data_IF_791660491279
#
_entry.id   IF_791660491279
#
_cell.length_a   1.000
_cell.length_b   1.000
_cell.length_c   1.000
_cell.angle_alpha   90.00
_cell.angle_beta   90.00
_cell.angle_gamma   90.00
#
_symmetry.space_group_name_H-M   'P 1'
#
loop_
_entity.id
_entity.type
_entity.pdbx_description
1 polymer ?
#
# COMPACT_ATOMS: atom_id res chain seq x y z
N UNK A 1 -28.47 -66.81 -44.72
CA UNK A 1 -27.48 -67.78 -43.65
C UNK A 1 -25.92 -67.64 -43.08
N UNK A 2 -25.27 -67.13 -42.37
CA UNK A 2 -23.93 -67.51 -42.16
C UNK A 2 -23.50 -65.94 -41.42
N UNK A 3 -23.24 -65.59 -40.62
CA UNK A 3 -22.31 -65.02 -39.38
C UNK A 3 -20.94 -64.68 -40.04
N UNK A 4 -20.50 -63.74 -39.02
CA UNK A 4 -18.90 -63.19 -38.72
C UNK A 4 -18.17 -62.65 -39.94
N UNK A 5 -16.99 -61.96 -39.57
CA UNK A 5 -16.28 -61.39 -38.48
C UNK A 5 -15.97 -59.72 -38.57
N UNK A 6 -16.00 -59.53 -37.16
CA UNK A 6 -15.66 -58.54 -36.79
C UNK A 6 -14.00 -57.96 -37.36
N UNK A 7 -13.66 -56.61 -37.91
CA UNK A 7 -12.50 -56.80 -37.95
C UNK A 7 -12.29 -55.24 -37.49
N UNK A 8 -12.04 -54.91 -35.64
CA UNK A 8 -11.29 -53.52 -35.30
C UNK A 8 -10.64 -53.06 -35.82
N UNK A 9 -10.51 -52.05 -36.48
CA UNK A 9 -9.55 -51.16 -36.50
C UNK A 9 -9.55 -49.64 -35.60
N UNK A 10 -8.90 -49.49 -34.86
CA UNK A 10 -8.77 -48.11 -34.32
C UNK A 10 -8.19 -47.53 -34.94
N UNK A 11 -8.52 -46.36 -35.02
CA UNK A 11 -8.23 -44.75 -35.76
C UNK A 11 -8.31 -44.35 -34.42
N UNK A 12 -7.21 -43.51 -33.77
CA UNK A 12 -7.16 -42.96 -32.59
C UNK A 12 -7.54 -40.97 -33.67
N UNK A 13 -8.47 -40.99 -32.33
CA UNK A 13 -9.25 -39.69 -32.64
C UNK A 13 -8.00 -38.84 -31.34
N UNK A 14 -7.29 -38.27 -32.46
CA UNK A 14 -6.77 -37.04 -31.50
C UNK A 14 -7.23 -36.06 -31.43
N UNK A 15 -7.66 -36.00 -30.16
CA UNK A 15 -8.01 -34.93 -29.67
C UNK A 15 -6.84 -33.94 -29.11
N UNK A 16 -6.90 -32.31 -30.01
CA UNK A 16 -6.10 -31.77 -29.48
C UNK A 16 -6.36 -30.84 -28.20
N UNK A 17 -5.95 -31.47 -27.26
CA UNK A 17 -5.87 -30.80 -25.52
C UNK A 17 -5.16 -29.41 -25.88
N UNK A 18 -6.06 -28.28 -26.19
CA UNK A 18 -5.45 -26.76 -26.22
C UNK A 18 -6.09 -27.08 -24.63
N UNK A 19 -4.47 -27.03 -23.65
CA UNK A 19 -4.03 -26.60 -22.60
C UNK A 19 -4.07 -25.11 -22.96
N UNK A 20 -5.17 -24.53 -22.81
CA UNK A 20 -5.27 -23.01 -22.61
C UNK A 20 -4.16 -23.20 -21.07
N UNK A 21 -3.36 -22.17 -20.99
CA UNK A 21 -2.33 -21.72 -20.34
C UNK A 21 -3.34 -20.30 -19.50
N UNK A 22 -4.32 -21.02 -18.53
CA UNK A 22 -4.70 -20.05 -17.48
C UNK A 22 -3.42 -19.58 -17.31
N UNK A 23 -3.43 -18.98 -17.36
CA UNK A 23 -1.68 -17.96 -17.14
C UNK A 23 -2.79 -17.62 -15.77
N UNK A 24 -2.29 -18.84 -14.25
CA UNK A 24 -2.62 -18.37 -12.87
C UNK A 24 -2.03 -16.84 -12.96
N UNK A 25 -2.47 -15.55 -12.71
CA UNK A 25 -2.03 -14.42 -12.38
C UNK A 25 -1.13 -14.78 -10.49
N UNK A 26 -0.50 -14.95 -10.62
CA UNK A 26 0.28 -15.69 -9.98
C UNK A 26 0.20 -14.34 -8.79
N UNK A 27 -0.39 -14.65 -7.77
CA UNK A 27 -0.15 -13.27 -6.66
C UNK A 27 0.60 -12.41 -6.09
N UNK A 28 1.29 -12.04 -7.23
CA UNK A 28 2.83 -11.08 -7.38
C UNK A 28 2.47 -9.71 -6.71
N UNK A 29 3.38 -10.02 -5.41
CA UNK A 29 3.24 -9.02 -5.08
C UNK A 29 3.43 -7.64 -5.42
N UNK A 30 2.91 -6.46 -4.85
CA UNK A 30 3.25 -5.21 -5.48
C UNK A 30 4.16 -4.62 -5.72
N UNK A 31 4.60 -4.16 -7.04
CA UNK A 31 5.61 -3.26 -7.60
C UNK A 31 5.97 -2.06 -6.45
N UNK A 32 7.37 -2.06 -5.96
CA UNK A 32 7.76 -0.71 -5.55
C UNK A 32 8.61 0.17 -6.64
N UNK A 33 9.02 1.43 -5.82
CA UNK A 33 9.74 2.29 -6.81
C UNK A 33 11.37 2.41 -6.82
N UNK A 34 11.53 1.01 -6.51
CA UNK A 34 13.26 0.34 -6.36
C UNK A 34 14.30 1.31 -5.07
N UNK A 35 13.64 2.68 -5.61
CA UNK A 35 14.67 3.17 -4.56
C UNK A 35 13.88 4.99 -4.46
N UNK A 36 13.98 5.33 -3.44
CA UNK A 36 13.52 6.73 -2.50
C UNK A 36 14.48 7.32 -1.83
N UNK A 37 14.56 8.89 -2.64
CA UNK A 37 15.34 9.67 -1.87
C UNK A 37 14.93 10.01 -0.80
N UNK A 38 15.23 9.37 0.56
CA UNK A 38 14.71 9.72 1.83
C UNK A 38 15.23 11.47 2.19
N UNK A 39 16.04 12.53 1.89
CA UNK A 39 16.10 13.64 2.48
C UNK A 39 15.03 14.06 1.49
N UNK A 40 14.40 14.20 0.01
CA UNK A 40 13.32 14.62 -0.58
C UNK A 40 12.00 14.57 0.32
N UNK A 41 11.92 12.85 0.61
CA UNK A 41 11.08 12.14 1.13
C UNK A 41 10.71 12.56 2.25
N UNK A 42 11.51 13.28 3.36
CA UNK A 42 10.99 13.64 4.78
C UNK A 42 10.47 14.80 4.74
N UNK A 43 10.26 15.39 6.23
CA UNK A 43 8.83 16.30 6.03
C UNK A 43 7.39 15.69 6.69
N UNK A 44 6.65 16.75 6.13
CA UNK A 44 4.87 16.75 6.34
C UNK A 44 4.40 16.09 4.78
N UNK A 45 3.85 15.09 5.01
CA UNK A 45 2.88 14.42 4.07
C UNK A 45 1.60 14.44 4.85
N UNK A 46 0.66 14.82 4.35
CA UNK A 46 -0.68 14.58 4.35
C UNK A 46 -1.38 13.76 3.84
N UNK A 47 -2.24 13.01 4.31
CA UNK A 47 -3.18 11.77 4.06
C UNK A 47 -4.17 12.12 3.34
N UNK A 48 -4.56 12.24 2.17
CA UNK A 48 -5.57 12.46 1.44
C UNK A 48 -6.68 11.36 1.63
N UNK A 49 -6.22 10.11 1.37
CA UNK A 49 -7.31 9.11 1.40
C UNK A 49 -6.47 7.53 1.84
N UNK A 50 -7.21 6.29 2.56
CA UNK A 50 -6.64 5.08 3.28
C UNK A 50 -7.60 4.48 2.94
N UNK A 51 -7.31 3.25 2.81
CA UNK A 51 -7.98 1.76 3.17
C UNK A 51 -8.50 1.84 4.67
N UNK A 52 -9.45 1.44 4.82
CA UNK A 52 -10.29 1.25 5.97
C UNK A 52 -9.30 0.52 7.42
N UNK A 53 -9.00 0.92 8.24
CA UNK A 53 -7.69 0.45 9.12
C UNK A 53 -8.23 0.45 10.87
N UNK A 54 -8.51 -0.03 11.48
CA UNK A 54 -8.85 -0.22 12.73
C UNK A 54 -8.05 1.14 14.00
N UNK A 55 -6.60 0.97 13.65
CA UNK A 55 -6.01 1.97 14.39
C UNK A 55 -6.53 3.59 14.08
N UNK A 56 -6.99 3.71 12.63
CA UNK A 56 -7.37 4.92 11.93
C UNK A 56 -8.17 5.05 11.94
N UNK A 57 -9.32 4.45 12.70
CA UNK A 57 -10.81 4.38 12.76
C UNK A 57 -11.35 5.80 13.25
N UNK A 58 -10.49 6.46 14.32
CA UNK A 58 -11.67 7.64 14.40
C UNK A 58 -10.45 8.59 13.66
N UNK A 59 -9.68 8.75 13.00
CA UNK A 59 -9.44 10.08 12.25
C UNK A 59 -9.79 10.31 11.18
N UNK A 60 -10.24 11.75 11.42
CA UNK A 60 -10.92 12.29 9.89
C UNK A 60 -9.89 13.46 9.28
N UNK A 61 -8.48 13.25 9.52
CA UNK A 61 -7.27 14.04 8.88
C UNK A 61 -6.51 13.63 9.40
N UNK A 62 -5.48 13.06 8.77
CA UNK A 62 -4.09 12.27 9.56
C UNK A 62 -3.11 12.83 8.41
N UNK A 63 -1.56 13.02 9.21
CA UNK A 63 -0.75 13.45 8.59
C UNK A 63 0.58 12.72 9.22
N UNK A 64 1.48 12.92 8.60
CA UNK A 64 2.89 11.70 8.97
C UNK A 64 4.07 12.68 8.74
N UNK A 65 4.55 12.70 9.82
CA UNK A 65 6.10 13.56 9.61
C UNK A 65 7.21 12.95 9.60
N UNK A 66 7.99 12.80 8.89
CA UNK A 66 9.15 11.76 8.34
C UNK A 66 10.54 12.95 8.97
N UNK A 67 11.72 12.36 9.75
CA UNK A 67 12.79 12.72 9.90
C UNK A 67 13.85 11.67 9.51
N UNK A 68 14.43 12.15 8.50
CA UNK A 68 15.77 11.24 8.11
C UNK A 68 17.09 11.44 9.30
N UNK A 69 17.15 10.55 9.46
CA UNK A 69 18.00 9.93 11.15
C UNK A 69 19.64 9.72 10.22
N UNK A 70 20.58 9.81 11.27
CA UNK A 70 22.35 10.01 10.58
C UNK A 70 22.48 8.56 10.48
N UNK A 71 21.90 7.40 11.18
CA UNK A 71 21.92 5.84 11.24
C UNK A 71 21.28 5.77 9.44
N UNK A 72 20.23 6.44 8.95
CA UNK A 72 19.97 5.92 7.62
C UNK A 72 18.29 5.75 8.04
N UNK A 73 18.14 5.57 9.47
CA UNK A 73 16.48 5.02 9.50
C UNK A 73 15.75 6.54 9.69
N UNK A 74 14.30 6.49 9.59
CA UNK A 74 13.41 7.71 9.73
C UNK A 74 12.82 7.61 10.53
N UNK A 75 12.67 8.59 11.83
CA UNK A 75 11.54 9.00 12.43
C UNK A 75 10.64 9.13 11.74
N UNK A 76 9.89 8.94 12.45
CA UNK A 76 7.92 8.66 11.88
C UNK A 76 7.05 9.25 13.14
N UNK A 77 6.42 10.39 13.00
CA UNK A 77 5.57 10.77 13.87
C UNK A 77 4.12 10.59 12.89
N UNK A 78 3.13 10.59 13.39
CA UNK A 78 1.56 10.22 12.52
C UNK A 78 0.67 10.94 13.84
N UNK A 79 0.06 11.84 13.44
CA UNK A 79 -0.66 12.94 14.16
C UNK A 79 -2.05 12.49 13.32
N UNK A 80 -3.09 12.47 13.76
CA UNK A 80 -4.67 12.64 13.21
C UNK A 80 -5.77 13.49 14.48
N UNK A 81 -6.01 14.20 13.44
CA UNK A 81 -7.41 14.67 14.03
C UNK A 81 -8.25 14.06 13.84
N UNK A 82 -10.01 14.04 15.25
CA UNK A 82 -11.05 13.41 15.03
C UNK A 82 -11.90 13.86 14.32
N UNK A 83 -12.89 14.18 13.94
CA UNK A 83 -14.24 14.53 13.22
C UNK A 83 -14.46 15.38 14.65
N UNK A 84 -14.79 15.44 15.88
CA UNK A 84 -14.78 16.71 17.14
C UNK A 84 -13.45 17.27 17.62
N UNK A 85 -12.62 17.08 15.86
CA UNK A 85 -10.86 18.35 16.40
C UNK A 85 -10.30 17.83 17.24
N UNK A 86 -10.37 16.89 18.21
CA UNK A 86 -9.23 16.23 19.13
C UNK A 86 -8.11 15.72 18.02
N UNK A 87 -7.20 15.97 18.93
CA UNK A 87 -5.17 15.30 18.23
C UNK A 87 -4.88 14.47 19.02
N UNK A 88 -4.85 13.39 18.53
CA UNK A 88 -3.98 11.97 18.59
C UNK A 88 -2.62 11.52 18.00
N UNK A 89 -1.77 11.44 18.27
CA UNK A 89 -0.29 11.22 17.79
C UNK A 89 0.18 9.55 17.70
N UNK A 90 1.29 9.35 17.49
CA UNK A 90 1.94 7.71 17.14
C UNK A 90 3.00 8.23 17.04
N UNK A 91 4.56 7.82 17.78
CA UNK A 91 5.80 7.69 17.31
C UNK A 91 6.26 6.52 17.07
N UNK A 92 7.66 6.77 16.22
CA UNK A 92 7.81 5.20 16.00
C UNK A 92 9.42 5.23 15.00
N UNK A 93 9.79 4.36 14.13
CA UNK A 93 11.06 4.46 13.49
C UNK A 93 10.63 3.50 12.13
N UNK A 94 11.12 3.88 10.94
CA UNK A 94 11.00 3.27 10.04
C UNK A 94 12.08 2.70 9.59
N UNK A 95 12.20 1.69 8.88
CA UNK A 95 13.56 0.84 8.50
C UNK A 95 13.56 0.69 7.54
N UNK A 96 14.82 0.50 6.80
CA UNK A 96 14.91 -0.29 5.57
C UNK A 96 15.12 -1.76 5.68
N UNK A 97 13.85 -2.33 4.16
CA UNK A 97 13.82 -4.21 5.26
C UNK A 97 15.28 -4.97 4.05
N UNK A 98 15.98 -4.01 3.32
CA UNK A 98 17.35 -4.11 3.28
C UNK A 98 18.05 -3.15 3.01
N UNK A 99 19.65 -3.45 3.24
CA UNK A 99 20.48 -2.30 3.58
C UNK A 99 20.60 -1.64 1.87
N UNK A 100 20.53 -0.20 1.72
CA UNK A 100 20.61 0.14 0.67
C UNK A 100 19.26 0.31 -0.25
N UNK A 101 18.32 -0.08 -0.12
CA UNK A 101 17.41 -0.24 -0.76
C UNK A 101 16.02 0.74 0.47
N UNK A 102 15.04 1.67 -0.01
CA UNK A 102 14.40 2.55 0.51
C UNK A 102 13.05 2.99 0.63
N UNK A 103 12.75 1.80 -0.81
CA UNK A 103 11.31 1.77 -0.83
C UNK A 103 10.64 0.77 -0.22
N UNK A 104 10.62 -0.28 0.26
CA UNK A 104 10.34 -0.90 0.82
C UNK A 104 10.72 -1.18 2.84
N UNK A 105 9.84 -0.58 4.06
CA UNK A 105 10.48 -0.53 4.85
C UNK A 105 9.45 -1.44 5.73
N UNK A 106 10.54 -1.90 6.99
CA UNK A 106 9.76 -1.83 8.54
C UNK A 106 9.33 -0.40 9.05
N UNK A 107 7.56 -0.27 9.60
CA UNK A 107 7.95 0.79 10.59
C UNK A 107 7.16 0.19 12.31
N UNK A 108 7.69 0.62 12.79
CA UNK A 108 7.44 0.19 14.54
C UNK A 108 7.26 1.28 15.17
N UNK A 109 6.19 1.22 15.78
CA UNK A 109 5.70 2.67 16.69
C UNK A 109 5.60 1.99 17.95
N UNK A 110 6.29 3.65 19.26
CA UNK A 110 6.30 3.11 20.03
C UNK A 110 5.41 2.97 20.82
N UNK A 111 4.97 1.61 21.49
CA UNK A 111 3.94 1.16 22.24
C UNK A 111 4.18 0.58 23.36
N UNK A 112 3.21 0.40 24.33
CA UNK A 112 3.70 -0.37 25.58
C UNK A 112 4.30 -2.54 24.91
N UNK A 113 3.56 -2.38 23.80
CA UNK A 113 3.63 -4.02 23.40
C UNK A 113 5.51 -4.06 22.82
N UNK A 114 5.16 -3.25 21.87
CA UNK A 114 6.81 -2.70 20.81
C UNK A 114 7.69 -3.16 22.14
N UNK A 115 8.03 -2.05 23.26
CA UNK A 115 8.45 -1.94 24.14
C UNK A 115 8.97 -3.29 25.03
N UNK A 116 7.70 -3.89 25.08
CA UNK A 116 7.71 -5.24 25.55
C UNK A 116 9.01 -6.57 25.42
N UNK A 117 8.32 -6.27 23.80
CA UNK A 117 8.94 -7.74 22.78
C UNK A 117 8.84 -6.57 21.39
N UNK A 118 10.36 -5.99 21.35
CA UNK A 118 11.16 -4.98 20.69
C UNK A 118 11.47 -6.25 19.12
N UNK A 119 10.82 -5.41 18.01
CA UNK A 119 10.72 -6.08 16.51
C UNK A 119 9.90 -7.10 15.73
N UNK A 120 8.89 -7.30 17.29
CA UNK A 120 7.59 -7.78 16.87
C UNK A 120 6.70 -7.71 15.82
N UNK A 121 6.15 -6.22 16.22
CA UNK A 121 4.86 -5.80 15.42
C UNK A 121 5.34 -4.27 14.49
N UNK A 122 6.02 -4.85 13.31
CA UNK A 122 6.33 -4.53 12.34
C UNK A 122 5.23 -4.30 11.43
N UNK A 123 4.90 -3.09 10.80
CA UNK A 123 4.07 -2.84 9.59
C UNK A 123 5.03 -3.07 8.55
N UNK A 124 4.16 -3.12 7.35
CA UNK A 124 5.38 -2.99 5.86
C UNK A 124 4.73 -1.23 5.33
N UNK A 125 5.64 -0.58 4.71
CA UNK A 125 5.31 0.22 4.22
C UNK A 125 6.02 0.39 3.11
N UNK A 126 5.66 0.16 1.76
CA UNK A 126 6.27 0.30 0.91
C UNK A 126 5.98 1.31 -0.13
N UNK A 127 6.70 1.88 -0.80
CA UNK A 127 6.43 2.93 -1.64
C UNK A 127 6.52 2.25 -3.18
N UNK A 128 4.98 2.80 -3.50
CA UNK A 128 4.51 1.83 -4.57
C UNK A 128 4.43 3.36 -5.56
N UNK A 129 4.44 4.29 -5.39
CA UNK A 129 4.63 5.87 -6.37
C UNK A 129 5.04 6.52 -5.60
N UNK A 130 5.91 7.20 -6.89
CA UNK A 130 6.64 8.91 -6.23
C UNK A 130 6.10 9.22 -7.66
N UNK A 131 5.42 11.10 -7.10
CA UNK A 131 5.24 12.18 -7.98
C UNK A 131 6.23 12.79 -7.94
N UNK A 132 6.22 13.72 -9.03
CA UNK A 132 7.39 14.40 -9.50
C UNK A 132 7.56 15.98 -8.36
N UNK A 133 9.13 15.57 -8.27
CA UNK A 133 9.46 16.51 -7.13
C UNK A 133 9.00 15.97 -5.50
N UNK A 134 8.72 14.61 -5.81
CA UNK A 134 7.99 14.37 -4.13
C UNK A 134 6.57 15.12 -3.60
N UNK A 135 6.14 15.54 -4.49
CA UNK A 135 4.85 16.15 -4.05
C UNK A 135 3.37 15.12 -3.87
N UNK A 136 3.48 14.11 -3.97
CA UNK A 136 2.53 12.73 -3.96
C UNK A 136 3.45 11.71 -3.86
N UNK A 137 2.65 10.83 -2.99
CA UNK A 137 2.92 9.16 -3.04
C UNK A 137 2.09 8.40 -2.82
N UNK A 138 2.17 7.13 -3.32
CA UNK A 138 1.14 6.31 -3.13
C UNK A 138 1.98 4.85 -2.24
N UNK A 139 1.46 4.36 -1.00
CA UNK A 139 1.99 3.78 -0.27
C UNK A 139 1.60 2.55 0.23
N UNK A 140 1.83 1.01 0.29
CA UNK A 140 0.86 0.12 0.99
C UNK A 140 1.77 -0.82 1.31
N UNK A 141 0.88 -1.94 1.38
CA UNK A 141 1.50 -3.13 2.34
C UNK A 141 1.59 -4.54 0.95
N UNK A 142 2.09 -5.67 1.15
CA UNK A 142 1.70 -6.87 0.00
C UNK A 142 0.71 -7.37 0.10
N UNK A 143 0.14 -7.69 1.03
CA UNK A 143 -1.10 -8.17 0.79
C UNK A 143 -2.25 -7.38 0.72
N UNK A 144 -2.36 -6.07 0.21
CA UNK A 144 -3.01 -5.05 -0.26
C UNK A 144 -4.35 -4.64 0.99
N UNK A 145 -4.04 -5.08 1.90
CA UNK A 145 -4.87 -4.46 3.12
C UNK A 145 -4.89 -2.95 3.80
N UNK A 146 -3.76 -2.73 3.73
CA UNK A 146 -3.08 -1.43 3.87
C UNK A 146 -2.49 -0.13 2.64
N UNK A 147 -3.03 0.80 2.42
CA UNK A 147 -3.20 1.85 1.38
C UNK A 147 -2.99 3.35 1.71
N UNK A 148 -2.48 4.05 1.45
CA UNK A 148 -2.18 5.25 1.64
C UNK A 148 -2.15 6.14 0.29
N UNK A 149 -3.11 7.12 -0.32
CA UNK A 149 -2.40 8.67 -1.10
C UNK A 149 -1.87 9.62 -0.44
N UNK A 150 -1.08 10.00 -0.57
CA UNK A 150 -0.02 11.20 0.12
C UNK A 150 0.01 11.91 -0.55
N UNK A 151 0.17 13.38 0.13
CA UNK A 151 0.57 14.98 -0.56
C UNK A 151 1.52 15.78 0.16
N UNK A 152 1.98 16.18 -0.61
CA UNK A 152 2.96 17.76 0.69
C UNK A 152 1.75 18.79 1.00
N UNK A 153 0.52 18.95 0.80
CA UNK A 153 -0.70 19.85 0.31
C UNK A 153 -1.72 18.83 1.03
N UNK A 154 -2.72 19.49 2.05
CA UNK A 154 -3.80 18.98 2.41
C UNK A 154 -5.02 18.60 1.38
N UNK A 155 -5.26 19.37 0.28
CA UNK A 155 -5.85 19.09 -0.20
C UNK A 155 -5.12 18.88 -2.37
N UNK A 156 -5.84 18.45 -3.38
CA UNK A 156 -5.29 17.77 -4.64
C UNK A 156 -6.31 18.45 -5.66
N UNK A 157 -5.83 18.51 -6.76
CA UNK A 157 -7.02 18.78 -7.85
C UNK A 157 -7.52 16.98 -8.33
N UNK A 158 -8.31 17.18 -9.35
CA UNK A 158 -8.74 16.20 -9.61
C UNK A 158 -8.08 15.06 -10.25
N UNK A 159 -7.81 15.62 -11.00
CA UNK A 159 -6.29 15.03 -12.06
C UNK A 159 -5.30 14.19 -11.39
N UNK A 160 -5.07 14.62 -10.12
CA UNK A 160 -3.64 14.26 -9.27
C UNK A 160 -4.84 13.11 -8.79
N UNK A 161 -5.72 13.32 -8.08
CA UNK A 161 -6.20 11.95 -7.34
C UNK A 161 -6.77 10.54 -8.02
N UNK A 162 -7.32 11.65 -9.34
CA UNK A 162 -7.72 10.17 -10.36
C UNK A 162 -6.09 9.39 -11.00
N UNK A 163 -5.38 10.07 -10.81
CA UNK A 163 -3.83 9.53 -11.10
C UNK A 163 -2.96 8.66 -10.13
N UNK A 164 -3.73 9.38 -9.03
CA UNK A 164 -3.04 8.65 -7.23
C UNK A 164 -3.81 7.31 -7.47
N UNK A 165 -5.24 7.25 -7.71
CA UNK A 165 -5.85 6.06 -7.79
C UNK A 165 -5.83 5.14 -9.07
N UNK A 166 -5.35 5.62 -10.18
CA UNK A 166 -4.98 4.61 -11.08
C UNK A 166 -3.55 3.77 -10.93
N UNK A 167 -2.53 4.71 -10.43
CA UNK A 167 -1.51 4.13 -9.59
C UNK A 167 -1.60 2.85 -8.45
N UNK A 168 -2.46 3.22 -7.72
CA UNK A 168 -3.04 2.04 -6.41
C UNK A 168 -4.11 0.90 -6.85
N UNK A 169 -4.63 1.53 -8.16
CA UNK A 169 -5.20 0.19 -9.01
C UNK A 169 -4.77 -0.76 -9.37
N UNK A 170 -3.33 -0.63 -10.45
CA UNK A 170 -2.76 -0.84 -11.12
C UNK A 170 -1.72 -1.65 -10.34
N UNK A 171 -1.57 -1.66 -8.90
CA UNK A 171 -1.31 -2.45 -8.19
C UNK A 171 -1.91 -3.66 -7.33
N UNK A 172 -3.17 -3.77 -7.58
CA UNK A 172 -4.38 -4.83 -7.18
C UNK A 172 -5.06 -4.02 -5.98
N UNK A 173 -5.31 -2.96 -5.49
CA UNK A 173 -5.61 -2.28 -4.24
C UNK A 173 -7.27 -1.91 -4.97
N UNK A 174 -8.43 -2.44 -4.05
CA UNK A 174 -9.62 -2.02 -4.07
C UNK A 174 -9.70 -0.27 -3.59
N UNK A 175 -9.84 0.36 -4.46
CA UNK A 175 -9.91 1.63 -3.66
C UNK A 175 -11.11 1.77 -3.42
N UNK A 176 -12.47 1.30 -4.13
CA UNK A 176 -13.67 1.58 -3.49
C UNK A 176 -14.07 1.64 -2.35
N UNK A 177 -13.08 1.28 -1.66
CA UNK A 177 -12.98 1.33 -0.19
C UNK A 177 -12.74 2.45 0.65
N UNK A 178 -11.73 3.34 -0.32
CA UNK A 178 -11.00 4.28 0.23
C UNK A 178 -12.10 5.08 1.22
N UNK A 179 -11.74 5.42 2.92
CA UNK A 179 -11.84 6.34 3.28
C UNK A 179 -10.75 8.11 3.21
N UNK A 180 -11.63 9.17 2.42
CA UNK A 180 -10.90 10.33 2.21
C UNK A 180 -10.99 11.35 3.47
N UNK A 181 -9.62 12.34 2.84
CA UNK A 181 -9.78 12.98 4.44
C UNK A 181 -10.97 14.08 4.20
N UNK A 182 -11.43 14.19 5.72
CA UNK A 182 -12.57 15.22 5.76
C UNK A 182 -11.92 16.50 5.34
N UNK A 183 -13.13 17.08 4.81
CA UNK A 183 -12.95 18.71 4.67
C UNK A 183 -12.65 19.91 5.55
N UNK A 184 -11.80 20.41 6.14
CA UNK A 184 -11.42 21.49 7.28
C UNK A 184 -12.63 22.02 7.73
N UNK A 185 -13.32 22.03 6.75
CA UNK A 185 -14.68 23.04 6.67
C UNK A 185 -15.94 22.13 7.57
N UNK A 186 -15.13 20.89 8.21
CA UNK A 186 -16.24 19.72 8.90
C UNK A 186 -15.86 19.30 9.86
N UNK A 187 -14.68 19.77 10.24
CA UNK A 187 -13.96 19.49 11.53
C UNK A 187 -14.42 20.27 12.78
N UNK A 188 -14.46 19.89 14.28
CA UNK A 188 -15.41 20.40 15.33
C UNK A 188 -16.81 20.78 15.24
N UNK A 189 -17.55 20.51 14.29
CA UNK A 189 -18.90 21.05 13.83
C UNK A 189 -20.06 20.35 14.58
#
# INVERSE_FOLDING_TARGET
MIKLLVRFSLVLMASFLAIGFAHSAENLEPKTVGNVDLKQYQGTWYEIARLPMFFQRKCAQSEAHYALKDDGNVGVTNRCRTIEGEWQEATGTATPQVPGKTDKLWVEFDNWFSRLLPGVAKGDYWVLYIGDGYKTAVVGNPDRKYLWLLSRTPTISKDVKEHLLSQAQQQGYDTTKLVWRVEDSKIGK
#
